data_IF_119560007161
#
_entry.id   IF_119560007161
#
_cell.length_a   1.000
_cell.length_b   1.000
_cell.length_c   1.000
_cell.angle_alpha   90.00
_cell.angle_beta   90.00
_cell.angle_gamma   90.00
#
_symmetry.space_group_name_H-M   'P 1'
#
loop_
_entity.id
_entity.type
_entity.pdbx_description
1 polymer ?
#
# COMPACT_ATOMS: atom_id res chain seq x y z
N UNK A 1 -12.14 2.49 -15.92
CA UNK A 1 -11.58 2.56 -14.99
C UNK A 1 -11.40 1.21 -13.99
N UNK A 2 -10.54 0.32 -13.96
CA UNK A 2 -10.58 -0.65 -13.41
C UNK A 2 -10.51 -0.45 -11.84
N UNK A 3 -11.81 -0.82 -11.46
CA UNK A 3 -12.36 0.12 -10.05
C UNK A 3 -11.85 -1.21 -8.67
N UNK A 4 -10.91 -1.66 -8.65
CA UNK A 4 -10.85 -2.51 -7.65
C UNK A 4 -9.13 -2.83 -7.43
N UNK A 5 -8.87 -2.77 -6.07
CA UNK A 5 -7.36 -3.18 -5.60
C UNK A 5 -7.70 -4.07 -4.02
N UNK A 6 -6.71 -4.99 -3.83
CA UNK A 6 -6.91 -5.13 -2.48
C UNK A 6 -5.46 -4.96 -2.00
N UNK A 7 -5.74 -4.73 -0.40
CA UNK A 7 -4.85 -4.26 0.61
C UNK A 7 -4.38 -5.65 1.41
N UNK A 8 -3.12 -6.63 1.03
CA UNK A 8 -2.70 -7.60 1.72
C UNK A 8 -2.00 -7.74 2.71
N UNK A 9 -1.95 -8.06 3.84
CA UNK A 9 -1.03 -8.03 5.08
C UNK A 9 -1.16 -9.38 5.24
N UNK A 10 0.16 -9.88 5.58
CA UNK A 10 0.55 -11.49 5.61
C UNK A 10 1.53 -11.75 7.09
N UNK A 11 1.15 -12.65 7.84
CA UNK A 11 2.11 -13.19 8.78
C UNK A 11 2.38 -14.69 9.28
N UNK A 12 3.68 -15.10 9.30
CA UNK A 12 3.91 -16.27 9.20
C UNK A 12 4.60 -16.53 10.42
N UNK A 13 3.97 -17.58 11.22
CA UNK A 13 3.90 -17.66 12.64
C UNK A 13 3.91 -19.36 13.05
N UNK A 14 4.57 -19.59 14.26
CA UNK A 14 4.06 -21.14 14.56
C UNK A 14 2.76 -21.33 15.06
N UNK A 15 2.12 -22.56 14.82
CA UNK A 15 0.73 -22.22 14.68
C UNK A 15 0.16 -21.95 16.00
N UNK A 16 0.78 -22.65 17.39
CA UNK A 16 0.10 -21.96 18.50
C UNK A 16 0.17 -20.51 18.77
N UNK A 17 0.86 -19.50 18.25
CA UNK A 17 0.90 -18.04 18.13
C UNK A 17 -0.15 -17.71 16.70
N UNK A 18 -0.61 -18.19 15.95
CA UNK A 18 -1.79 -17.85 14.88
C UNK A 18 -2.77 -16.77 15.18
N UNK A 19 -3.87 -17.34 16.62
CA UNK A 19 -4.33 -16.62 17.01
C UNK A 19 -4.17 -15.13 17.47
N UNK A 20 -3.17 -15.26 18.24
CA UNK A 20 -2.51 -14.35 18.72
C UNK A 20 -1.38 -13.27 17.82
N UNK A 21 -1.21 -13.34 17.08
CA UNK A 21 -0.64 -13.07 15.59
C UNK A 21 -1.75 -11.96 15.08
N UNK A 22 -3.12 -13.12 14.41
CA UNK A 22 -3.90 -12.24 14.37
C UNK A 22 -4.43 -11.23 14.73
N UNK A 23 -5.05 -11.36 15.72
CA UNK A 23 -5.37 -10.30 17.09
C UNK A 23 -4.93 -9.41 16.85
N UNK A 24 -2.86 -9.17 16.99
CA UNK A 24 -2.43 -8.40 17.38
C UNK A 24 -2.60 -7.20 16.10
N UNK A 25 -1.98 -8.16 15.19
CA UNK A 25 -2.46 -7.53 13.51
C UNK A 25 -4.12 -6.70 13.66
N UNK A 26 -5.06 -7.22 13.57
CA UNK A 26 -6.05 -7.04 13.71
C UNK A 26 -6.48 -5.16 14.74
N UNK A 27 -5.72 -5.39 16.17
CA UNK A 27 -5.67 -4.06 16.95
C UNK A 27 -4.98 -2.95 15.94
N UNK A 28 -3.16 -3.58 15.16
CA UNK A 28 -2.86 -2.12 14.98
C UNK A 28 -3.53 -1.47 13.61
N UNK A 29 -4.21 -2.25 12.74
CA UNK A 29 -5.02 -2.11 11.82
C UNK A 29 -6.06 -1.24 12.07
N UNK A 30 -6.60 -1.50 13.61
CA UNK A 30 -7.46 -0.60 13.83
C UNK A 30 -6.99 0.83 14.69
N UNK A 31 -6.12 0.98 14.97
CA UNK A 31 -5.36 1.60 15.69
C UNK A 31 -4.85 2.89 15.00
N UNK A 32 -4.44 1.85 13.61
CA UNK A 32 -4.01 2.80 12.60
C UNK A 32 -4.80 3.79 11.71
N UNK A 33 -6.22 2.99 11.56
CA UNK A 33 -7.53 3.30 10.83
C UNK A 33 -8.07 4.73 11.61
N UNK A 34 -7.74 3.83 12.84
CA UNK A 34 -8.35 5.68 13.77
C UNK A 34 -7.38 6.75 14.00
N UNK A 35 -6.32 6.29 14.02
CA UNK A 35 -5.31 7.47 14.43
C UNK A 35 -4.58 8.64 12.90
N UNK A 36 -4.74 7.29 11.91
CA UNK A 36 -4.09 7.70 10.71
C UNK A 36 -2.69 7.91 10.60
N UNK A 37 -2.39 8.55 9.57
CA UNK A 37 -0.74 9.32 9.50
C UNK A 37 -0.71 10.48 10.16
N UNK A 38 0.40 11.18 10.23
CA UNK A 38 1.20 12.47 10.69
C UNK A 38 1.65 12.85 9.71
N UNK A 39 1.92 14.50 9.55
CA UNK A 39 2.52 15.33 8.84
C UNK A 39 4.12 14.54 8.33
N UNK A 40 4.87 14.58 9.25
CA UNK A 40 5.93 13.50 9.12
C UNK A 40 5.94 12.30 8.90
N UNK A 41 5.21 11.16 9.31
CA UNK A 41 4.93 10.11 8.71
C UNK A 41 4.83 10.38 7.36
N UNK A 42 3.78 10.73 6.82
CA UNK A 42 3.79 11.38 5.43
C UNK A 42 4.56 11.70 4.41
N UNK A 43 5.70 12.60 5.10
CA UNK A 43 5.91 13.23 4.11
C UNK A 43 7.34 12.45 4.19
N UNK A 44 7.43 11.51 5.49
CA UNK A 44 8.57 10.56 5.00
C UNK A 44 8.45 9.32 4.42
N UNK A 45 7.07 8.34 4.04
CA UNK A 45 6.64 7.63 3.28
C UNK A 45 6.63 8.08 1.55
N UNK A 46 6.41 9.48 1.58
CA UNK A 46 6.71 9.89 0.10
C UNK A 46 8.08 10.11 -0.22
N UNK A 47 8.95 10.57 0.85
CA UNK A 47 10.17 10.84 0.19
C UNK A 47 11.24 8.78 0.06
N UNK A 48 10.45 7.83 0.99
CA UNK A 48 10.80 6.31 0.61
C UNK A 48 10.23 5.86 -1.05
N UNK A 49 8.54 6.34 -1.35
CA UNK A 49 8.26 5.98 -2.38
C UNK A 49 8.74 6.14 -3.66
N UNK A 50 8.97 7.69 -3.10
CA UNK A 50 9.76 8.79 -4.64
C UNK A 50 11.06 7.79 -4.61
N UNK A 51 11.87 7.62 -3.76
CA UNK A 51 13.31 6.78 -3.69
C UNK A 51 13.37 5.45 -4.43
N UNK A 52 11.97 4.44 -3.91
CA UNK A 52 11.92 3.43 -4.70
C UNK A 52 11.51 3.01 -6.29
N UNK A 53 10.37 4.77 -6.47
CA UNK A 53 10.69 4.59 -7.81
C UNK A 53 12.03 5.08 -8.75
N UNK A 54 12.57 5.86 -7.68
CA UNK A 54 13.34 6.45 -8.89
C UNK A 54 14.67 4.66 -9.05
N UNK A 55 14.89 4.46 -8.05
CA UNK A 55 15.70 3.01 -7.55
C UNK A 55 15.70 2.30 -9.01
N UNK A 56 14.07 2.30 -8.89
CA UNK A 56 13.43 0.48 -9.25
C UNK A 56 13.66 0.93 -10.98
N UNK A 57 13.65 1.93 -11.66
CA UNK A 57 13.72 2.75 -12.94
C UNK A 57 15.20 2.60 -13.29
N UNK A 58 16.42 2.78 -12.75
CA UNK A 58 17.38 2.77 -13.33
C UNK A 58 17.94 1.81 -14.42
N UNK A 59 17.21 0.95 -14.35
CA UNK A 59 17.89 -0.35 -15.53
C UNK A 59 16.61 -0.15 -16.42
N UNK A 60 17.54 -0.54 -17.71
CA UNK A 60 16.73 -0.01 -18.85
C UNK A 60 15.45 -0.67 -19.26
N UNK A 61 15.42 -2.45 -18.64
CA UNK A 61 14.71 -3.45 -18.82
C UNK A 61 13.38 -3.24 -17.16
N UNK A 62 14.01 -2.84 -16.12
CA UNK A 62 12.63 -2.45 -15.45
C UNK A 62 11.93 -1.45 -15.48
N UNK A 63 12.92 -0.04 -16.43
CA UNK A 63 12.10 0.88 -16.75
C UNK A 63 10.46 0.96 -18.22
N UNK A 64 11.60 0.36 -18.82
CA UNK A 64 10.43 -0.16 -20.21
C UNK A 64 9.48 -1.11 -19.33
N UNK A 65 9.31 -2.20 -18.23
CA UNK A 65 8.03 -2.78 -17.60
C UNK A 65 7.43 -1.68 -17.15
N UNK A 66 7.75 -1.05 -16.07
CA UNK A 66 7.42 0.43 -15.48
C UNK A 66 6.14 1.42 -16.85
N UNK A 67 7.22 1.50 -17.84
CA UNK A 67 6.21 2.42 -19.27
C UNK A 67 4.85 1.32 -19.38
N UNK A 68 5.44 0.46 -19.84
CA UNK A 68 4.31 -0.73 -20.44
C UNK A 68 3.28 -0.96 -19.15
N UNK A 69 3.74 -0.58 -18.28
CA UNK A 69 2.11 -0.69 -16.68
C UNK A 69 1.39 0.91 -16.87
N UNK A 70 2.16 1.47 -17.08
CA UNK A 70 1.48 3.07 -17.20
C UNK A 70 0.47 3.05 -18.58
N UNK A 71 1.00 2.49 -19.42
CA UNK A 71 0.33 2.44 -20.64
C UNK A 71 -1.03 1.66 -20.61
N UNK A 72 -0.73 0.50 -20.06
CA UNK A 72 -2.05 -0.51 -19.32
C UNK A 72 -2.67 0.07 -18.97
N UNK A 73 -2.47 0.71 -17.90
CA UNK A 73 -3.15 1.48 -16.34
C UNK A 73 -4.08 2.66 -17.16
N UNK A 74 -3.90 2.99 -18.72
CA UNK A 74 -4.52 4.01 -19.33
C UNK A 74 -4.11 5.52 -18.53
N UNK A 75 -2.35 5.73 -18.18
CA UNK A 75 -2.08 6.89 -17.79
C UNK A 75 -0.97 7.12 -18.76
N UNK A 76 -0.41 6.61 -19.64
CA UNK A 76 0.47 6.77 -20.40
C UNK A 76 1.93 6.90 -20.27
N UNK A 77 3.13 6.86 -21.20
CA UNK A 77 4.46 7.14 -20.99
C UNK A 77 5.12 8.22 -20.46
N UNK A 78 3.96 9.22 -20.47
CA UNK A 78 4.31 10.52 -20.07
C UNK A 78 4.37 11.13 -18.83
N UNK A 79 3.49 10.40 -18.05
CA UNK A 79 3.05 10.17 -16.45
C UNK A 79 4.09 9.67 -15.75
N UNK A 80 4.91 8.45 -16.16
CA UNK A 80 6.71 8.67 -16.21
C UNK A 80 7.21 9.86 -15.35
N UNK A 81 7.56 10.95 -16.16
CA UNK A 81 8.12 11.72 -15.36
C UNK A 81 6.87 12.75 -14.60
N UNK A 82 6.07 12.46 -14.77
CA UNK A 82 4.77 13.40 -13.99
C UNK A 82 4.99 12.58 -12.58
N UNK A 83 5.40 11.33 -12.77
CA UNK A 83 4.75 10.34 -11.27
C UNK A 83 5.38 11.27 -9.82
N UNK A 84 6.71 12.23 -9.67
CA UNK A 84 7.22 12.80 -8.46
C UNK A 84 6.26 14.08 -8.21
N UNK A 85 5.87 14.55 -9.21
CA UNK A 85 4.80 15.87 -9.22
C UNK A 85 3.41 15.08 -8.22
N UNK A 86 2.72 14.38 -9.00
CA UNK A 86 1.52 13.77 -8.14
C UNK A 86 1.77 13.07 -6.91
N UNK A 87 3.14 12.26 -6.70
CA UNK A 87 3.47 12.08 -5.43
C UNK A 87 3.22 13.17 -4.66
N UNK A 88 3.93 14.38 -4.89
CA UNK A 88 3.92 15.83 -4.09
C UNK A 88 2.63 16.32 -3.83
N UNK A 89 1.45 16.29 -4.51
CA UNK A 89 0.03 16.94 -4.84
C UNK A 89 -1.00 15.71 -3.63
N UNK A 90 -0.46 14.59 -3.15
CA UNK A 90 -1.17 13.53 -2.00
C UNK A 90 -1.23 14.53 -0.54
N UNK A 91 -2.52 14.91 -0.07
CA UNK A 91 -2.77 15.90 0.70
C UNK A 91 -2.76 14.59 2.31
N UNK A 92 -2.51 14.84 3.12
CA UNK A 92 -2.48 14.49 4.53
C UNK A 92 -3.74 14.08 5.10
N UNK A 93 -5.12 14.81 4.43
CA UNK A 93 -6.68 14.64 4.34
C UNK A 93 -7.36 13.53 4.02
N UNK A 94 -6.38 13.86 2.97
CA UNK A 94 -6.69 12.47 1.67
C UNK A 94 -6.15 11.40 1.81
N UNK A 95 -5.19 10.86 2.20
CA UNK A 95 -4.82 9.58 2.47
C UNK A 95 -5.57 9.06 3.61
N UNK A 96 -5.47 9.79 4.60
CA UNK A 96 -6.07 9.42 5.97
C UNK A 96 -7.79 9.19 5.93
N UNK A 97 -8.40 9.81 5.14
CA UNK A 97 -9.75 9.36 4.66
C UNK A 97 -9.36 8.03 4.00
N UNK A 98 -9.03 7.92 3.20
CA UNK A 98 -8.40 6.56 2.23
C UNK A 98 -8.25 5.50 3.07
N UNK A 99 -7.05 5.76 4.03
CA UNK A 99 -6.43 4.94 5.57
C UNK A 99 -8.16 4.12 6.15
N UNK A 100 -8.79 5.08 6.10
CA UNK A 100 -10.02 4.76 6.84
C UNK A 100 -11.07 4.00 6.18
N UNK A 101 -10.85 4.30 5.09
CA UNK A 101 -12.25 4.11 4.29
C UNK A 101 -11.59 2.54 3.47
N UNK A 102 -10.30 2.52 3.73
CA UNK A 102 -9.45 0.99 3.10
C UNK A 102 -9.69 0.06 4.01
N UNK A 103 -9.26 0.50 5.13
CA UNK A 103 -9.26 -0.72 6.54
C UNK A 103 -10.36 -0.82 7.58
N UNK A 104 -11.96 -0.15 6.36
CA UNK A 104 -13.07 -0.31 7.05
C UNK A 104 -13.64 -2.09 7.96
N UNK A 105 -13.47 -2.44 9.05
CA UNK A 105 -13.57 -3.57 9.22
C UNK A 105 -15.04 -4.31 8.38
N UNK A 106 -15.63 -4.06 7.79
CA UNK A 106 -16.83 -4.50 6.80
C UNK A 106 -16.31 -4.94 5.51
N UNK A 107 -15.33 -4.51 5.17
CA UNK A 107 -14.21 -4.94 4.00
C UNK A 107 -12.77 -5.72 3.93
N UNK A 108 -12.84 -6.11 5.61
CA UNK A 108 -11.85 -6.70 5.93
C UNK A 108 -11.99 -8.70 5.83
N UNK A 109 -10.91 -9.21 5.05
CA UNK A 109 -11.48 -10.68 4.79
C UNK A 109 -10.21 -11.43 5.66
N UNK A 110 -9.80 -12.67 6.03
CA UNK A 110 -8.95 -13.56 6.67
C UNK A 110 -8.80 -14.70 6.24
N UNK A 111 -7.82 -14.73 5.85
CA UNK A 111 -6.88 -16.51 5.75
C UNK A 111 -6.28 -17.12 6.47
N UNK A 112 -6.55 -18.41 6.76
CA UNK A 112 -5.19 -18.82 7.80
C UNK A 112 -5.31 -19.92 7.33
N UNK A 113 -3.87 -20.20 6.76
CA UNK A 113 -3.47 -21.30 5.94
C UNK A 113 -2.32 -21.70 7.26
N UNK A 114 -2.82 -23.55 7.53
CA UNK A 114 -1.54 -24.07 8.24
C UNK A 114 -2.25 -25.29 8.30
N UNK A 115 -1.76 -26.79 9.15
CA UNK A 115 -1.68 -28.02 9.71
C UNK A 115 -3.15 -27.69 9.51
N UNK A 116 -3.76 -28.94 9.37
CA UNK A 116 -5.06 -29.38 9.84
C UNK A 116 -4.45 -29.78 11.48
N UNK A 117 -5.39 -29.41 12.29
CA UNK A 117 -5.49 -29.45 13.74
C UNK A 117 -5.26 -31.34 14.00
#
# INVERSE_FOLDING_TARGET
MKSGGILESTLETEPAKAEGARAALDQALREFAARGLTADELEAALAEVKTQFLRGNERKDARAATLGTLEMLCLGAAFFDAFPAELGGVTLEEINAYIKDILAPARASWVRIGPKK
#
